data_IF_556412418240
#
_entry.id   IF_556412418240
#
_cell.length_a   1.000
_cell.length_b   1.000
_cell.length_c   1.000
_cell.angle_alpha   90.00
_cell.angle_beta   90.00
_cell.angle_gamma   90.00
#
_symmetry.space_group_name_H-M   'P 1'
#
loop_
_entity.id
_entity.type
_entity.pdbx_description
1 polymer ?
#
# COMPACT_ATOMS: atom_id res chain seq x y z
N UNK A 1 -3.81 -13.28 17.43
CA UNK A 1 -2.55 -13.60 17.00
C UNK A 1 -2.01 -14.29 16.10
N UNK A 2 -2.65 -15.45 15.79
CA UNK A 2 -2.26 -15.81 14.14
C UNK A 2 -2.72 -15.09 13.28
N UNK A 3 -3.09 -14.48 12.99
CA UNK A 3 -3.91 -13.50 11.75
C UNK A 3 -2.95 -12.54 10.92
N UNK A 4 -2.70 -11.77 12.37
CA UNK A 4 -1.99 -10.54 12.61
C UNK A 4 -0.10 -11.11 11.68
N UNK A 5 -0.08 -12.19 12.69
CA UNK A 5 1.65 -12.31 12.51
C UNK A 5 1.95 -12.59 11.04
N UNK A 6 0.25 -13.51 10.49
CA UNK A 6 0.05 -13.81 8.82
C UNK A 6 1.04 -12.25 8.28
N UNK A 7 0.14 -11.47 8.43
CA UNK A 7 -0.02 -10.30 7.97
C UNK A 7 0.99 -9.84 7.60
N UNK A 8 2.24 -9.38 9.04
CA UNK A 8 3.21 -8.80 8.88
C UNK A 8 4.66 -9.73 8.32
N UNK A 9 4.34 -11.09 8.15
CA UNK A 9 4.95 -12.00 7.51
C UNK A 9 4.77 -11.41 6.14
N UNK A 10 3.74 -11.29 5.73
CA UNK A 10 3.18 -11.05 4.24
C UNK A 10 3.91 -10.03 3.82
N UNK A 11 3.95 -8.76 4.67
CA UNK A 11 3.91 -7.42 4.23
C UNK A 11 5.85 -7.72 4.15
N UNK A 12 6.07 -8.23 5.54
CA UNK A 12 7.76 -8.69 4.96
C UNK A 12 8.14 -9.18 3.87
N UNK A 13 7.62 -10.10 3.48
CA UNK A 13 7.90 -11.12 2.09
C UNK A 13 7.99 -9.85 1.03
N UNK A 14 6.84 -9.03 0.84
CA UNK A 14 6.96 -8.06 -0.10
C UNK A 14 8.13 -6.85 0.03
N UNK A 15 8.31 -6.29 0.96
CA UNK A 15 9.34 -5.64 1.11
C UNK A 15 10.80 -6.36 0.91
N UNK A 16 11.03 -7.76 0.82
CA UNK A 16 12.13 -8.45 0.78
C UNK A 16 12.08 -9.01 -1.20
N UNK A 17 10.80 -8.82 -1.59
CA UNK A 17 11.06 -8.91 -3.35
C UNK A 17 10.81 -7.79 -3.57
N UNK A 18 10.34 -6.70 -3.30
CA UNK A 18 10.07 -5.76 -4.35
C UNK A 18 11.14 -4.73 -3.30
N UNK A 19 12.03 -3.62 -3.79
CA UNK A 19 12.60 -2.56 -3.66
C UNK A 19 11.41 -1.25 -3.31
N UNK A 20 10.71 -1.24 -4.12
CA UNK A 20 9.63 0.28 -4.24
C UNK A 20 8.34 -0.13 -4.21
N UNK A 21 8.03 -0.27 -2.65
CA UNK A 21 6.67 -0.27 -2.49
C UNK A 21 5.95 0.84 -2.31
N UNK A 22 4.33 0.80 -2.68
CA UNK A 22 3.40 1.98 -2.19
C UNK A 22 2.32 1.38 -1.31
N UNK A 23 1.47 2.03 -0.56
CA UNK A 23 0.23 1.61 -0.09
C UNK A 23 -0.78 2.55 -0.71
N UNK A 24 -1.48 2.25 -0.86
CA UNK A 24 -2.61 2.61 -1.53
C UNK A 24 -4.04 2.82 -0.71
N UNK A 25 -4.34 4.11 -0.28
CA UNK A 25 -5.69 4.10 0.74
C UNK A 25 -5.21 4.91 2.49
N UNK A 26 -5.79 5.76 2.78
CA UNK A 26 -5.59 6.20 4.12
C UNK A 26 -6.84 6.19 4.79
N UNK A 27 -7.45 5.01 4.98
CA UNK A 27 -8.54 4.67 5.91
C UNK A 27 -8.00 3.70 6.61
N UNK A 28 -9.34 3.57 7.69
CA UNK A 28 -9.54 2.06 8.83
C UNK A 28 -8.61 1.39 8.50
N UNK A 29 -8.44 0.46 7.24
CA UNK A 29 -7.59 -0.57 6.70
C UNK A 29 -6.10 -0.46 7.15
N UNK A 30 -5.82 1.01 5.88
CA UNK A 30 -4.31 1.30 6.41
C UNK A 30 -3.87 1.81 7.64
N UNK A 31 -4.63 2.65 8.29
CA UNK A 31 -4.30 2.90 9.82
C UNK A 31 -4.40 1.67 10.91
N UNK A 32 -5.26 0.41 10.39
CA UNK A 32 -4.68 -0.62 11.12
C UNK A 32 -3.66 -1.46 10.75
N UNK A 33 -3.22 -1.25 9.35
CA UNK A 33 -1.89 -1.93 8.90
C UNK A 33 -1.03 -1.33 9.13
N UNK A 34 -0.49 -0.30 9.33
CA UNK A 34 0.10 0.68 9.92
C UNK A 34 0.41 0.48 11.18
N UNK A 35 -0.51 0.59 11.82
CA UNK A 35 -0.60 0.44 13.64
C UNK A 35 -0.02 -0.87 13.89
N UNK A 36 -0.47 -1.89 13.35
CA UNK A 36 0.47 -3.46 14.14
C UNK A 36 1.73 -3.72 12.81
N UNK A 37 2.29 -3.18 12.02
CA UNK A 37 2.80 -3.26 11.07
C UNK A 37 3.91 -2.95 11.35
N UNK A 38 4.98 -3.35 12.01
CA UNK A 38 6.75 -3.14 12.16
C UNK A 38 7.12 -2.90 10.85
N UNK A 39 6.98 -3.93 10.14
CA UNK A 39 7.27 -3.61 8.53
C UNK A 39 7.35 -1.83 7.97
N UNK A 40 5.70 -1.66 8.07
CA UNK A 40 5.76 -0.29 7.13
C UNK A 40 5.83 0.86 7.83
N UNK A 41 5.77 0.73 9.55
CA UNK A 41 6.93 1.96 10.18
C UNK A 41 8.27 2.05 9.79
N UNK A 42 8.90 1.07 9.74
CA UNK A 42 10.58 1.31 9.67
C UNK A 42 10.23 1.30 7.88
N UNK A 43 10.16 0.96 7.11
CA UNK A 43 10.40 0.73 5.79
C UNK A 43 9.69 2.03 5.07
N UNK A 44 8.70 2.72 5.84
CA UNK A 44 8.64 4.08 5.30
C UNK A 44 8.06 4.27 3.54
N UNK A 45 6.96 3.78 3.53
CA UNK A 45 6.86 3.52 1.66
C UNK A 45 6.21 4.77 1.89
N UNK A 46 5.43 4.71 0.10
CA UNK A 46 5.05 5.96 -0.36
C UNK A 46 3.66 5.42 0.28
N UNK A 47 2.86 6.58 0.67
CA UNK A 47 1.45 6.43 0.61
C UNK A 47 0.76 7.32 -0.18
N UNK A 48 -0.41 6.75 -1.03
CA UNK A 48 -0.93 6.95 -2.14
C UNK A 48 -2.59 7.46 -1.47
N UNK A 49 -2.80 8.15 -1.89
CA UNK A 49 -4.54 8.21 -1.77
C UNK A 49 -5.18 9.56 -2.68
N UNK A 50 -6.31 8.64 -3.65
CA UNK A 50 -6.76 9.84 -4.94
C UNK A 50 -8.06 11.59 -3.90
N UNK A 51 -7.92 11.05 -2.92
CA UNK A 51 -8.62 12.18 -2.18
C UNK A 51 -7.66 13.40 -2.52
N UNK A 52 -7.86 14.32 -2.63
CA UNK A 52 -6.81 15.34 -3.06
C UNK A 52 -6.96 16.49 -1.65
N UNK A 53 -7.92 16.46 -0.80
CA UNK A 53 -8.04 16.80 0.59
C UNK A 53 -6.90 16.02 1.90
N UNK A 54 -6.42 14.85 1.00
CA UNK A 54 -5.67 14.16 2.13
C UNK A 54 -4.53 14.32 1.46
N UNK A 55 -3.97 14.67 0.25
CA UNK A 55 -2.81 14.59 -0.20
C UNK A 55 -1.99 15.91 0.42
N UNK A 56 -0.48 15.63 0.24
CA UNK A 56 0.33 16.46 1.38
C UNK A 56 0.20 16.25 2.81
N UNK A 57 -0.72 15.65 3.51
CA UNK A 57 -1.10 15.02 5.02
C UNK A 57 -0.10 14.46 5.39
N UNK A 58 0.27 14.37 6.70
CA UNK A 58 0.70 13.09 7.42
C UNK A 58 0.11 11.82 7.82
N UNK A 59 0.78 10.37 7.32
CA UNK A 59 -0.03 9.83 7.49
C UNK A 59 1.04 8.31 8.47
N UNK A 60 0.71 8.13 9.41
CA UNK A 60 2.16 7.51 10.26
C UNK A 60 3.29 7.88 9.87
N UNK A 61 3.38 9.71 10.02
CA UNK A 61 4.94 9.72 9.81
C UNK A 61 5.27 9.77 7.77
N UNK A 62 4.65 8.93 7.01
CA UNK A 62 4.53 9.31 5.67
C UNK A 62 4.11 10.44 4.92
N UNK A 63 4.64 11.48 3.87
CA UNK A 63 3.36 12.05 3.74
C UNK A 63 2.75 11.41 2.47
N UNK A 64 1.06 11.81 2.44
CA UNK A 64 0.24 11.43 1.33
C UNK A 64 0.61 11.83 -0.06
N UNK A 65 0.80 11.14 -0.62
CA UNK A 65 0.97 11.13 -2.75
C UNK A 65 -0.03 11.02 -2.85
N UNK A 66 -0.08 12.04 -3.98
CA UNK A 66 -1.40 11.42 -5.54
C UNK A 66 -1.03 10.44 -6.26
N UNK A 67 -1.65 9.99 -6.68
CA UNK A 67 -1.64 8.44 -7.48
C UNK A 67 -0.36 8.77 -8.48
N UNK A 68 -0.47 9.95 -9.26
CA UNK A 68 1.11 10.24 -10.19
C UNK A 68 1.91 9.71 -9.80
N UNK A 69 2.21 9.35 -8.81
CA UNK A 69 3.64 9.09 -7.84
C UNK A 69 3.94 7.54 -8.18
N UNK A 70 2.93 6.45 -8.37
CA UNK A 70 2.87 5.73 -8.68
C UNK A 70 4.29 5.33 -10.09
N UNK A 71 3.77 6.38 -11.02
CA UNK A 71 4.22 5.71 -12.45
C UNK A 71 6.12 6.40 -12.04
N UNK A 72 6.36 7.94 -11.42
CA UNK A 72 7.26 8.88 -11.33
C UNK A 72 8.34 8.08 -10.46
N UNK A 73 7.87 7.22 -9.44
CA UNK A 73 9.11 6.70 -8.25
C UNK A 73 8.86 5.50 -8.93
N UNK A 74 8.92 4.89 -9.90
CA UNK A 74 9.02 3.55 -10.38
C UNK A 74 8.89 2.21 -9.47
N UNK A 75 7.63 2.85 -8.84
CA UNK A 75 6.93 1.48 -7.92
C UNK A 75 6.90 0.21 -8.07
N UNK A 76 7.35 -0.70 -8.06
CA UNK A 76 7.26 -1.72 -8.23
C UNK A 76 6.47 -2.96 -7.89
N UNK A 77 5.81 -2.63 -6.46
CA UNK A 77 4.21 -3.15 -5.85
C UNK A 77 3.82 -2.25 -5.16
N UNK A 78 2.38 -2.68 -5.44
CA UNK A 78 1.46 -1.24 -4.15
C UNK A 78 0.42 -2.46 -3.25
N UNK A 79 0.38 -2.27 -2.36
CA UNK A 79 -0.18 -2.64 -1.39
C UNK A 79 -1.76 -1.50 -1.14
N UNK A 80 -2.85 -2.36 -1.50
CA UNK A 80 -4.12 -2.31 -1.71
C UNK A 80 -5.06 -2.14 -0.07
N UNK A 81 -4.64 -0.85 0.70
CA UNK A 81 -5.59 -0.79 1.58
C UNK A 81 -6.76 -0.07 1.55
N UNK A 82 -7.82 -0.66 0.66
CA UNK A 82 -9.23 -0.55 0.98
C UNK A 82 -10.13 -1.41 0.34
N UNK A 83 -11.25 -1.57 1.10
CA UNK A 83 -11.80 -3.35 0.52
C UNK A 83 -12.83 -2.34 -0.55
N UNK A 84 -13.33 -1.37 -0.52
CA UNK A 84 -14.07 -0.61 -1.57
C UNK A 84 -14.11 -0.82 -2.58
N UNK A 85 -13.05 -0.13 -2.85
CA UNK A 85 -12.94 0.18 -4.34
C UNK A 85 -11.26 -0.73 -4.66
N UNK A 86 -10.97 -2.00 -4.05
CA UNK A 86 -9.70 -2.41 -4.62
C UNK A 86 -9.39 -2.66 -6.03
N UNK A 87 -10.40 -2.86 -6.86
CA UNK A 87 -10.41 -3.70 -8.08
C UNK A 87 -10.63 -2.34 -8.80
N UNK A 88 -11.18 -1.51 -8.56
CA UNK A 88 -10.96 -0.19 -9.40
C UNK A 88 -9.28 0.58 -8.67
N UNK A 89 -9.00 0.58 -8.26
CA UNK A 89 -7.29 0.79 -8.11
C UNK A 89 -6.53 -0.18 -8.97
N UNK A 90 -6.60 -1.09 -8.53
CA UNK A 90 -5.87 -1.69 -9.69
C UNK A 90 -6.15 -1.73 -10.75
N UNK A 91 -7.14 -1.53 -11.25
CA UNK A 91 -7.85 -1.15 -12.63
C UNK A 91 -6.88 0.08 -13.45
N UNK A 92 -6.50 1.10 -12.37
CA UNK A 92 -5.91 2.50 -12.62
C UNK A 92 -4.19 2.20 -12.45
N UNK A 93 -4.36 1.20 -11.41
CA UNK A 93 -2.94 1.08 -11.82
C UNK A 93 -2.31 0.43 -12.74
N UNK A 94 -2.92 -0.78 -13.77
CA UNK A 94 -2.67 -1.34 -14.44
C UNK A 94 -3.06 -0.65 -16.05
N UNK A 95 -3.54 0.23 -16.08
CA UNK A 95 -4.14 1.07 -17.10
C UNK A 95 -3.09 2.07 -17.29
N UNK A 96 -1.49 2.72 -16.36
CA UNK A 96 -1.04 3.46 -16.22
C UNK A 96 0.14 2.46 -16.52
N UNK A 97 0.66 1.69 -15.59
CA UNK A 97 1.49 0.39 -15.89
C UNK A 97 1.52 -1.15 -15.62
N UNK A 98 1.25 -1.62 -16.29
CA UNK A 98 0.81 -3.45 -15.95
C UNK A 98 1.78 -4.48 -15.18
N UNK A 99 3.08 -3.45 -15.02
CA UNK A 99 4.44 -4.65 -14.86
C UNK A 99 4.09 -4.31 -13.19
N UNK A 100 3.34 -3.40 -12.31
CA UNK A 100 3.39 -3.22 -11.07
C UNK A 100 2.50 -4.11 -10.61
N UNK A 101 2.83 -5.14 -9.48
CA UNK A 101 2.40 -5.91 -8.57
C UNK A 101 1.18 -5.18 -7.69
N UNK A 102 0.06 -5.50 -7.95
CA UNK A 102 -0.71 -4.66 -7.13
C UNK A 102 -1.44 -6.36 -6.20
N UNK A 103 -1.11 -5.97 -4.94
CA UNK A 103 -1.59 -6.76 -3.56
C UNK A 103 -2.72 -6.66 -2.66
N UNK A 104 -3.77 -7.24 -2.79
CA UNK A 104 -4.88 -6.05 -2.25
C UNK A 104 -4.98 -6.81 -0.89
N UNK A 105 -5.56 -6.07 0.24
CA UNK A 105 -5.86 -6.45 1.39
C UNK A 105 -5.87 -7.83 1.75
N UNK A 106 -7.00 -8.20 0.99
CA UNK A 106 -7.47 -9.82 1.51
C UNK A 106 -6.85 -10.87 0.76
N UNK A 107 -5.60 -10.43 -0.07
CA UNK A 107 -4.69 -11.51 -0.55
C UNK A 107 -3.83 -11.21 0.27
N UNK A 108 -3.34 -10.45 1.49
CA UNK A 108 -2.42 -10.43 2.35
C UNK A 108 -2.05 -11.57 2.92
N UNK A 109 -3.13 -12.48 3.66
CA UNK A 109 -3.43 -13.17 4.68
C UNK A 109 -3.06 -14.72 3.81
N UNK A 110 -2.40 -14.39 2.37
CA UNK A 110 -1.86 -15.70 1.11
C UNK A 110 -1.21 -15.29 0.28
N UNK A 111 -0.04 -14.63 0.59
CA UNK A 111 1.05 -13.78 0.06
C UNK A 111 2.10 -14.36 0.75
#
# INVERSE_FOLDING_TARGET
MAFEAVIEDSIRKIFAEYRRVAVWGTGEIAEALFDKSTTLKERNPFVVDSNVNKQSSQFFGCTVCSPHIVSEKQIEAVIIASHSYADEIESRIRKTRSSIKCIKINDLSTF
#
